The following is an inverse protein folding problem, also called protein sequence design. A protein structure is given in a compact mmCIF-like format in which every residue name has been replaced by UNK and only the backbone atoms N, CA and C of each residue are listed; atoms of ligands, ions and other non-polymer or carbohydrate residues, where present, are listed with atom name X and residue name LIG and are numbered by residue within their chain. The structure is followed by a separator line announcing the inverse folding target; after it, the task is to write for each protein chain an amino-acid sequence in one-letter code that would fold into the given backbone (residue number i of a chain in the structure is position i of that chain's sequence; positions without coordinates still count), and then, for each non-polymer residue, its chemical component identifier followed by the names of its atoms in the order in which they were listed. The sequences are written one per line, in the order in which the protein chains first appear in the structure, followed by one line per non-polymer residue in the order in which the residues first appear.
data_IF_818753457572
#
_entry.id   IF_818753457572
#
_cell.length_a   1.000
_cell.length_b   1.000
_cell.length_c   1.000
_cell.angle_alpha   90.00
_cell.angle_beta   90.00
_cell.angle_gamma   90.00
#
_symmetry.space_group_name_H-M   'P 1'
#
loop_
_entity.id
_entity.type
_entity.pdbx_description
1 polymer ?
#
# COMPACT_ATOMS: atom_id res chain seq x y z
N UNK A 1 17.78 17.64 -8.64
CA UNK A 1 17.79 16.56 -6.69
C UNK A 1 16.51 17.22 -6.24
N UNK A 2 16.36 18.02 -6.02
CA UNK A 2 15.29 18.20 -5.04
C UNK A 2 13.77 17.79 -5.15
N UNK A 3 13.44 18.32 -6.39
CA UNK A 3 12.18 17.36 -6.96
C UNK A 3 12.06 16.36 -7.15
N UNK A 4 12.88 15.23 -7.37
CA UNK A 4 12.86 13.94 -7.08
C UNK A 4 12.88 13.32 -5.47
N UNK A 5 13.68 14.22 -4.72
CA UNK A 5 13.40 13.70 -3.31
C UNK A 5 12.22 14.27 -2.49
N UNK A 6 11.48 15.35 -3.10
CA UNK A 6 9.92 15.93 -2.97
C UNK A 6 9.04 14.95 -3.15
N UNK A 7 9.17 14.61 -4.94
CA UNK A 7 8.56 13.33 -5.14
C UNK A 7 8.34 12.17 -4.24
N UNK A 8 9.76 11.77 -4.16
CA UNK A 8 9.81 10.41 -3.22
C UNK A 8 9.25 10.54 -1.62
N UNK A 9 9.09 11.58 -1.63
CA UNK A 9 9.00 11.75 -0.21
C UNK A 9 7.13 11.94 0.10
N UNK A 10 6.64 12.54 -0.55
CA UNK A 10 5.24 12.21 -0.93
C UNK A 10 4.37 10.71 -1.53
N UNK A 11 5.38 10.21 -2.50
CA UNK A 11 4.70 8.43 -2.27
C UNK A 11 5.17 7.84 -0.99
N UNK A 12 6.00 7.70 -0.31
CA UNK A 12 6.14 7.28 0.88
C UNK A 12 4.87 8.10 1.84
N UNK A 13 4.74 8.71 1.82
CA UNK A 13 3.70 9.22 2.75
C UNK A 13 2.51 9.22 2.44
N UNK A 14 2.09 8.66 0.88
CA UNK A 14 0.79 8.02 0.44
C UNK A 14 0.53 6.80 0.80
N UNK A 15 2.17 5.87 0.74
CA UNK A 15 2.17 4.62 1.12
C UNK A 15 2.21 4.12 2.89
N UNK A 16 2.37 5.09 3.28
CA UNK A 16 2.12 5.17 4.91
C UNK A 16 0.60 5.24 5.63
N UNK A 17 -0.14 6.41 4.89
CA UNK A 17 -1.45 6.51 5.15
C UNK A 17 -2.10 5.34 4.44
N UNK A 18 -1.65 4.91 3.01
CA UNK A 18 -2.07 3.79 2.59
C UNK A 18 -2.14 2.72 3.75
N UNK A 19 -1.36 2.17 4.03
CA UNK A 19 -1.38 1.30 5.25
C UNK A 19 -1.92 0.67 6.27
N UNK A 20 -2.59 2.42 6.58
CA UNK A 20 -4.04 2.23 7.67
C UNK A 20 -5.29 2.28 7.06
N UNK A 21 -5.70 1.96 5.85
CA UNK A 21 -6.98 2.28 4.98
C UNK A 21 -6.56 1.00 4.14
N UNK A 22 -8.37 0.02 4.26
CA UNK A 22 -8.61 -0.76 3.40
C UNK A 22 -8.27 -0.55 2.05
N UNK A 23 -8.29 -1.41 1.25
CA UNK A 23 -8.72 -1.39 -0.33
C UNK A 23 -9.65 -0.75 -1.22
N UNK A 24 -11.14 -0.78 -0.42
CA UNK A 24 -12.28 -0.28 -0.76
C UNK A 24 -11.97 1.10 -0.28
N UNK A 25 -11.49 1.47 0.87
CA UNK A 25 -11.18 2.87 1.11
C UNK A 25 -10.42 3.78 0.22
N UNK A 26 -9.39 3.24 -0.21
CA UNK A 26 -8.26 3.96 -0.95
C UNK A 26 -8.67 3.71 -2.30
N UNK A 27 -10.18 3.26 -2.78
CA UNK A 27 -10.82 3.64 -4.05
C UNK A 27 -11.89 4.25 -3.90
N UNK A 28 -12.72 4.54 -2.78
CA UNK A 28 -13.43 5.78 -2.74
C UNK A 28 -12.88 7.14 -2.34
N UNK A 29 -11.76 7.16 -1.57
CA UNK A 29 -10.83 7.87 -1.54
C UNK A 29 -10.35 8.95 -3.28
N UNK A 30 -10.15 8.39 -4.02
CA UNK A 30 -9.96 7.98 -5.36
C UNK A 30 -8.70 8.22 -5.33
N UNK A 31 -8.41 7.21 -5.17
CA UNK A 31 -6.17 6.95 -4.54
C UNK A 31 -5.85 6.61 -6.13
N UNK A 32 -4.49 7.00 -5.84
CA UNK A 32 -4.12 6.34 -7.40
C UNK A 32 -3.96 4.74 -7.72
N UNK A 33 -4.61 4.29 -9.34
CA UNK A 33 -4.50 3.37 -9.13
C UNK A 33 -3.03 2.21 -9.07
N UNK A 34 -2.01 2.96 -9.03
CA UNK A 34 -0.32 2.22 -8.80
C UNK A 34 -0.70 1.97 -6.60
N UNK A 35 -0.91 3.18 -6.19
CA UNK A 35 -1.48 3.01 -4.79
C UNK A 35 -2.37 1.50 -4.36
N UNK A 36 -3.21 1.58 -4.96
CA UNK A 36 -4.55 0.92 -4.26
C UNK A 36 -3.89 -0.77 -4.97
N UNK A 37 -3.39 -0.45 -6.07
CA UNK A 37 -2.80 -2.61 -6.60
C UNK A 37 -1.90 -2.70 -5.40
N UNK A 38 -0.78 -1.67 -4.58
CA UNK A 38 0.19 -1.81 -4.23
C UNK A 38 -0.14 -2.11 -2.81
N UNK A 39 -0.99 -1.38 -2.16
CA UNK A 39 -1.88 -2.09 -1.00
C UNK A 39 -2.22 -3.45 -1.33
N UNK A 40 -2.81 -3.64 -2.17
CA UNK A 40 -3.86 -4.90 -2.53
C UNK A 40 -2.83 -6.07 -2.12
N UNK A 41 -1.45 -6.21 -3.10
CA UNK A 41 -0.81 -6.97 -2.93
C UNK A 41 0.29 -7.33 -2.13
N UNK A 42 0.39 -6.22 -1.04
CA UNK A 42 1.08 -6.00 0.45
C UNK A 42 0.08 -6.99 0.95
N UNK A 43 -1.07 -6.78 1.24
CA UNK A 43 -2.18 -7.64 1.80
C UNK A 43 -2.84 -8.66 1.42
N UNK A 44 -2.30 -8.83 0.10
CA UNK A 44 -2.25 -10.45 -0.19
C UNK A 44 -0.90 -11.32 0.05
N UNK A 45 0.11 -10.63 0.00
CA UNK A 45 1.05 -11.56 0.74
C UNK A 45 1.32 -11.49 2.32
N UNK A 46 0.43 -10.53 3.08
CA UNK A 46 0.14 -11.07 4.15
C UNK A 46 -0.35 -11.98 4.98
N UNK A 47 -1.51 -12.46 4.29
CA UNK A 47 -2.30 -13.48 3.83
C UNK A 47 -1.60 -14.70 3.25
N UNK A 48 -0.99 -14.58 2.58
CA UNK A 48 -0.41 -15.66 2.57
C UNK A 48 1.08 -15.81 3.52
N UNK A 49 1.56 -15.12 4.03
CA UNK A 49 2.37 -15.35 5.00
C UNK A 49 1.87 -16.04 6.29
N UNK A 50 0.77 -15.32 6.86
CA UNK A 50 -0.20 -16.03 7.77
C UNK A 50 -0.40 -17.36 7.20
N UNK A 51 -0.97 -17.72 5.98
CA UNK A 51 -1.26 -19.00 5.85
C UNK A 51 -0.31 -19.98 5.74
N UNK A 52 1.04 -19.52 5.75
CA UNK A 52 2.44 -20.28 6.09
C UNK A 52 2.95 -20.63 7.26
N UNK A 53 2.49 -19.64 7.68
CA UNK A 53 2.93 -19.63 9.48
C UNK A 53 1.51 -20.88 10.29
N UNK A 54 0.88 -20.78 9.77
CA UNK A 54 -0.66 -22.54 10.37
C UNK A 54 -0.14 -23.85 9.60
N UNK A 55 0.90 -23.23 8.96
CA UNK A 55 1.35 -24.79 8.00
C UNK A 55 2.45 -25.31 9.14
N UNK A 56 2.53 -24.82 10.08
CA UNK A 56 3.76 -25.04 10.48
C UNK A 56 3.19 -25.49 12.15
#
# INVERSE_FOLDING_TARGET
MWSCYLGYRARNRLRRLAADLDEHMLQDVGAPDWLVSEATVNRELARLRDANYLRW
#
